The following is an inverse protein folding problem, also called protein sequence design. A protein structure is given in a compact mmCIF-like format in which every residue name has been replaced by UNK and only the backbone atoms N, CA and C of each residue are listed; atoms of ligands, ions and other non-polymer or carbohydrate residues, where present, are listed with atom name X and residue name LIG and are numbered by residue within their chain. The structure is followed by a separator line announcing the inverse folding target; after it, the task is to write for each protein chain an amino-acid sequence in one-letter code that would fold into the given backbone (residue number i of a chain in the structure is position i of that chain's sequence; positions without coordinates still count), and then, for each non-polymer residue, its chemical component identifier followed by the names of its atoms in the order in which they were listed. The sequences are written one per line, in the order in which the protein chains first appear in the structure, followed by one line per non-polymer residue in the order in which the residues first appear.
data_IF_490875480765
#
_entry.id   IF_490875480765
#
_cell.length_a   1.000
_cell.length_b   1.000
_cell.length_c   1.000
_cell.angle_alpha   90.00
_cell.angle_beta   90.00
_cell.angle_gamma   90.00
#
_symmetry.space_group_name_H-M   'P 1'
#
loop_
_entity.id
_entity.type
_entity.pdbx_description
1 polymer ?
#
# COMPACT_ATOMS: atom_id res chain seq x y z
N UNK A 1 -12.44 -1.62 -9.02
CA UNK A 1 -11.73 -1.56 -7.92
C UNK A 1 -10.54 -1.25 -8.00
N UNK A 2 -10.21 -0.05 -7.01
CA UNK A 2 -8.88 0.06 -6.64
C UNK A 2 -8.55 0.47 -5.75
N UNK A 3 -7.60 -0.06 -5.19
CA UNK A 3 -6.70 -0.54 -4.00
C UNK A 3 -5.53 1.06 -4.11
N UNK A 4 -5.53 2.01 -2.68
CA UNK A 4 -4.37 2.66 -2.43
C UNK A 4 -3.60 2.16 -1.57
N UNK A 5 -2.22 2.50 -1.86
CA UNK A 5 -1.29 1.95 -0.60
C UNK A 5 -1.35 2.25 0.51
N UNK A 6 -1.83 1.83 1.46
CA UNK A 6 -1.66 1.98 2.61
C UNK A 6 -0.32 3.07 3.46
N UNK A 7 0.75 2.80 2.80
CA UNK A 7 1.76 3.61 3.18
C UNK A 7 1.76 5.12 3.13
N UNK A 8 1.69 5.06 1.71
CA UNK A 8 1.51 5.95 0.99
C UNK A 8 0.52 6.96 1.51
N UNK A 9 -0.68 6.45 1.96
CA UNK A 9 -2.22 6.66 2.46
C UNK A 9 -1.37 7.27 3.67
N UNK A 10 -0.79 7.06 4.77
CA UNK A 10 -0.17 7.26 5.87
C UNK A 10 0.87 8.59 6.12
N UNK A 11 1.75 8.07 4.61
CA UNK A 11 2.21 9.29 4.85
C UNK A 11 1.57 10.59 4.30
N UNK A 12 0.58 10.70 3.85
CA UNK A 12 -0.19 11.73 3.20
C UNK A 12 -0.65 12.58 4.68
N UNK A 13 -1.25 11.38 5.11
CA UNK A 13 -1.60 12.17 7.18
C UNK A 13 -0.53 12.89 7.73
N UNK A 14 0.85 12.58 7.99
CA UNK A 14 1.67 12.44 8.45
C UNK A 14 1.98 14.27 8.08
N UNK A 15 1.88 14.21 6.31
CA UNK A 15 2.15 15.52 6.23
C UNK A 15 1.41 16.34 6.54
N UNK A 16 0.22 16.46 7.08
CA UNK A 16 0.09 17.57 8.04
C UNK A 16 -0.72 17.59 9.27
N UNK A 17 0.41 16.22 9.85
CA UNK A 17 0.24 15.74 11.25
C UNK A 17 1.67 16.59 12.23
N UNK A 18 1.62 17.26 13.27
CA UNK A 18 3.00 17.92 13.82
C UNK A 18 3.37 16.67 14.40
N UNK A 19 4.90 16.94 13.91
CA UNK A 19 5.83 15.60 14.65
C UNK A 19 6.23 15.22 15.96
N UNK A 20 5.62 16.05 17.36
CA UNK A 20 4.78 15.42 18.67
C UNK A 20 3.91 14.50 18.42
N UNK A 21 2.78 14.43 17.53
CA UNK A 21 1.87 13.85 17.45
C UNK A 21 1.65 12.85 16.07
N UNK A 22 2.95 12.60 15.59
CA UNK A 22 3.19 11.45 14.51
C UNK A 22 2.92 9.95 15.15
N UNK A 23 3.47 9.89 16.55
CA UNK A 23 3.29 8.13 16.87
C UNK A 23 1.75 7.92 17.38
N UNK A 24 1.31 8.36 18.45
CA UNK A 24 -0.35 8.69 18.43
C UNK A 24 -1.06 8.58 17.68
N UNK A 25 -0.91 9.13 15.82
CA UNK A 25 -1.39 9.42 14.89
C UNK A 25 -1.43 7.96 14.25
N UNK A 26 0.19 7.83 14.30
CA UNK A 26 0.23 6.53 13.32
C UNK A 26 -0.03 5.26 13.89
N UNK A 27 -0.89 5.14 15.43
CA UNK A 27 -1.14 4.18 16.09
C UNK A 27 -2.61 3.90 15.76
N UNK A 28 -3.12 5.64 15.91
CA UNK A 28 -4.32 5.60 15.28
C UNK A 28 -4.92 5.02 14.10
N UNK A 29 -3.88 5.21 13.01
CA UNK A 29 -4.08 4.46 10.99
C UNK A 29 -3.87 3.30 11.60
N UNK A 30 -3.12 2.62 11.99
CA UNK A 30 -2.50 0.91 12.17
C UNK A 30 -4.13 0.26 12.87
N UNK A 31 -4.64 1.14 13.91
CA UNK A 31 -5.62 0.48 14.78
C UNK A 31 -6.94 0.55 13.35
N UNK A 32 -7.14 0.97 12.79
CA UNK A 32 -7.85 1.35 11.49
C UNK A 32 -7.93 -0.03 10.53
N UNK A 33 -6.46 -0.61 10.06
CA UNK A 33 -6.04 -1.61 9.45
C UNK A 33 -5.88 -2.75 9.85
N UNK A 34 -6.24 -2.91 11.37
CA UNK A 34 -6.14 -4.18 12.35
C UNK A 34 -7.31 -4.85 12.63
N UNK A 35 -8.65 -4.31 11.82
CA UNK A 35 -9.77 -4.76 11.91
C UNK A 35 -10.09 -5.79 11.15
N UNK A 36 -11.11 -6.82 11.68
CA UNK A 36 -11.63 -7.98 10.91
C UNK A 36 -12.08 -8.01 9.70
N UNK A 37 -12.87 -6.97 9.30
CA UNK A 37 -14.04 -6.72 8.36
C UNK A 37 -14.02 -5.25 8.27
N UNK A 38 -14.28 -5.18 6.66
CA UNK A 38 -14.66 -3.55 6.42
C UNK A 38 -15.65 -2.87 6.86
N UNK A 39 -16.18 -3.31 7.56
CA UNK A 39 -17.26 -2.50 8.27
C UNK A 39 -16.66 -2.20 9.53
N UNK A 40 -16.32 -2.76 10.49
CA UNK A 40 -15.57 -2.28 11.67
C UNK A 40 -14.69 -1.41 11.00
N UNK A 41 -13.21 -1.80 10.00
CA UNK A 41 -12.40 -0.91 9.31
C UNK A 41 -13.23 0.70 9.10
N UNK A 42 -14.21 0.38 8.52
CA UNK A 42 -14.81 2.00 8.13
C UNK A 42 -15.60 2.78 9.40
N UNK A 43 -16.03 1.76 10.28
CA UNK A 43 -16.11 2.73 11.75
C UNK A 43 -15.48 3.10 12.34
N UNK A 44 -14.16 2.34 12.33
CA UNK A 44 -12.95 2.55 13.57
C UNK A 44 -12.27 3.83 12.73
N UNK A 45 -12.60 4.11 11.59
CA UNK A 45 -12.14 5.32 10.82
C UNK A 45 -12.96 6.65 11.04
N UNK A 46 -14.17 6.32 10.88
CA UNK A 46 -15.17 7.54 12.18
C UNK A 46 -14.66 7.93 13.03
N UNK A 47 -14.69 6.93 14.09
CA UNK A 47 -14.14 7.32 15.26
C UNK A 47 -12.40 8.36 15.69
N UNK A 48 -11.69 7.28 14.54
CA UNK A 48 -10.52 7.99 14.49
C UNK A 48 -10.50 9.38 13.97
N UNK A 49 -11.45 9.77 12.63
CA UNK A 49 -11.89 10.94 12.38
C UNK A 49 -12.35 11.90 13.52
N UNK A 50 -13.21 11.57 14.29
CA UNK A 50 -13.74 12.14 14.92
C UNK A 50 -12.52 12.74 16.42
N UNK A 51 -11.83 11.96 16.77
CA UNK A 51 -10.59 12.07 17.60
C UNK A 51 -9.30 12.51 16.96
N UNK A 52 -9.41 12.63 15.43
CA UNK A 52 -8.43 13.78 15.42
C UNK A 52 -9.27 15.43 14.79
N UNK A 53 -10.05 15.10 14.72
CA UNK A 53 -11.33 16.31 15.23
C UNK A 53 -10.80 17.52 16.50
N UNK A 54 -11.16 16.43 17.60
CA UNK A 54 -11.36 16.83 18.82
C UNK A 54 -9.86 17.63 19.35
N UNK A 55 -8.57 16.40 18.86
CA UNK A 55 -7.12 17.10 18.72
C UNK A 55 -6.99 18.35 18.05
N UNK A 56 -7.68 18.49 18.01
CA UNK A 56 -7.62 20.19 16.42
C UNK A 56 -6.33 19.82 15.11
N UNK A 57 -6.44 18.42 14.79
CA UNK A 57 -5.73 17.64 13.38
C UNK A 57 -6.90 17.95 12.38
N UNK A 58 -8.08 19.14 12.08
CA UNK A 58 -8.77 18.44 11.58
C UNK A 58 -8.15 18.49 9.89
N UNK A 59 -7.23 19.12 9.25
CA UNK A 59 -6.81 18.08 8.18
C UNK A 59 -6.42 16.50 8.11
N UNK A 60 -5.79 16.34 8.95
CA UNK A 60 -5.89 14.58 8.77
C UNK A 60 -7.16 14.09 9.30
N UNK A 61 -7.99 14.20 9.89
CA UNK A 61 -9.49 13.68 10.16
C UNK A 61 -10.20 13.89 8.62
N UNK A 62 -9.94 15.04 7.61
CA UNK A 62 -10.85 15.19 6.07
C UNK A 62 -9.55 14.76 5.25
N UNK A 63 -8.13 14.05 5.14
CA UNK A 63 -7.96 13.12 4.63
C UNK A 63 -8.66 11.75 4.93
N UNK A 64 -8.60 11.55 6.00
CA UNK A 64 -8.58 10.04 6.67
C UNK A 64 -10.09 9.55 6.29
N UNK A 65 -11.47 11.07 6.76
CA UNK A 65 -12.39 10.61 5.80
C UNK A 65 -12.66 10.45 4.09
N UNK A 66 -12.01 11.19 3.31
CA UNK A 66 -11.70 10.91 2.31
C UNK A 66 -11.83 10.61 1.35
N UNK A 67 -9.91 9.12 2.56
CA UNK A 67 -9.20 8.25 1.51
C UNK A 67 -9.40 7.28 1.99
N UNK A 68 -10.04 6.40 3.17
CA UNK A 68 -10.50 5.50 3.70
C UNK A 68 -10.98 4.15 2.93
N UNK A 69 -11.75 4.55 2.27
CA UNK A 69 -12.72 3.66 1.40
C UNK A 69 -11.38 3.52 0.05
N UNK A 70 -10.77 3.78 -0.12
CA UNK A 70 -10.06 3.79 -1.42
C UNK A 70 -8.41 3.14 -0.47
N UNK A 71 -8.31 2.46 0.97
CA UNK A 71 -7.29 1.97 1.19
C UNK A 71 -7.86 0.47 1.91
N UNK A 72 -9.14 0.28 1.90
CA UNK A 72 -9.70 -1.39 2.54
C UNK A 72 -9.75 -2.07 1.66
N UNK A 73 -10.39 -1.76 0.34
CA UNK A 73 -10.64 -2.64 -1.16
C UNK A 73 -9.96 -4.05 -0.82
N UNK A 74 -8.68 -4.18 -0.49
CA UNK A 74 -7.88 -5.16 0.02
C UNK A 74 -8.44 -6.41 0.56
N UNK A 75 -9.35 -6.02 1.48
CA UNK A 75 -10.25 -6.93 2.57
C UNK A 75 -10.84 -7.55 2.08
N UNK A 76 -11.66 -7.45 0.61
CA UNK A 76 -12.62 -8.61 -0.66
C UNK A 76 -11.68 -9.24 -0.60
N UNK A 77 -10.59 -9.95 -0.48
CA UNK A 77 -9.22 -10.57 -1.09
C UNK A 77 -9.25 -11.64 0.53
N UNK A 78 -8.59 -12.77 0.56
CA UNK A 78 -8.46 -13.84 1.63
C UNK A 78 -7.43 -13.03 2.42
N UNK A 79 -7.47 -13.34 3.66
CA UNK A 79 -6.93 -12.98 4.94
C UNK A 79 -5.69 -12.86 5.14
N UNK A 80 -5.39 -13.64 4.39
CA UNK A 80 -3.84 -14.17 4.15
C UNK A 80 -3.11 -13.52 2.62
N UNK A 81 -3.72 -12.48 2.40
CA UNK A 81 -3.23 -11.99 1.27
C UNK A 81 -3.32 -10.51 1.41
N UNK A 82 -3.52 -10.01 2.66
CA UNK A 82 -4.21 -8.45 2.81
C UNK A 82 -2.80 -8.40 3.20
N UNK A 83 -1.74 -8.36 4.04
CA UNK A 83 -0.31 -8.26 3.84
C UNK A 83 0.44 -7.65 2.81
N UNK A 84 0.48 -8.60 2.00
CA UNK A 84 0.73 -8.20 0.69
C UNK A 84 -0.15 -7.53 -0.55
N UNK A 85 -1.39 -7.42 -0.60
CA UNK A 85 -1.76 -6.37 -0.94
C UNK A 85 -2.29 -5.32 -1.14
N UNK A 86 -2.32 -4.80 0.34
CA UNK A 86 -2.14 -3.66 1.20
C UNK A 86 -1.03 -2.46 0.94
N UNK A 87 -0.20 -2.82 0.45
CA UNK A 87 1.30 -2.29 0.34
C UNK A 87 2.05 -2.85 -1.16
N UNK A 88 2.63 -1.55 -1.19
CA UNK A 88 3.54 -1.66 -3.07
C UNK A 88 4.74 -2.10 -2.85
N UNK A 89 5.07 -2.55 -1.96
CA UNK A 89 6.41 -3.11 -1.39
C UNK A 89 6.97 -3.80 -2.17
N UNK A 90 6.88 -4.84 -3.13
CA UNK A 90 7.71 -5.62 -4.18
C UNK A 90 7.84 -4.51 -5.40
N UNK A 91 6.70 -3.54 -5.68
CA UNK A 91 7.55 -3.17 -6.78
C UNK A 91 8.16 -1.69 -6.53
N UNK A 92 8.05 -1.32 -5.18
CA UNK A 92 9.00 -0.32 -4.54
C UNK A 92 10.44 -1.16 -4.39
N UNK A 93 10.44 -2.40 -4.34
CA UNK A 93 11.69 -3.24 -4.37
C UNK A 93 12.34 -2.86 -5.76
N UNK A 94 11.76 -3.36 -6.83
CA UNK A 94 11.85 -3.11 -7.97
C UNK A 94 12.15 -2.15 -8.41
N UNK A 95 12.01 -0.74 -8.19
CA UNK A 95 12.39 0.33 -8.63
C UNK A 95 13.66 0.86 -7.54
N UNK A 96 13.63 0.60 -6.25
CA UNK A 96 14.93 0.09 -5.79
C UNK A 96 16.33 -0.36 -6.63
N UNK A 97 15.70 -1.45 -7.04
CA UNK A 97 17.06 -2.44 -7.92
C UNK A 97 16.84 -1.70 -9.04
N UNK A 98 16.27 -1.41 -9.77
CA UNK A 98 16.48 -0.38 -11.36
C UNK A 98 17.47 1.08 -10.39
N UNK A 99 16.75 1.49 -9.68
CA UNK A 99 17.63 3.07 -9.70
C UNK A 99 19.32 2.56 -8.76
N UNK A 100 19.32 1.32 -8.50
CA UNK A 100 20.24 1.20 -8.02
C UNK A 100 21.38 1.20 -9.00
N UNK A 101 21.00 0.05 -10.34
CA UNK A 101 21.62 0.20 -11.13
C UNK A 101 22.09 0.98 -12.46
N UNK A 102 20.90 2.10 -12.76
CA UNK A 102 20.19 3.12 -13.27
C UNK A 102 21.89 4.48 -12.73
N UNK A 103 21.84 4.59 -11.34
CA UNK A 103 22.67 5.52 -10.47
C UNK A 103 24.26 5.05 -11.04
N UNK A 104 24.39 4.32 -10.91
CA UNK A 104 25.99 3.77 -11.51
C UNK A 104 26.38 4.42 -12.54
N UNK A 105 25.66 4.16 -13.70
CA UNK A 105 25.66 4.90 -15.00
C UNK A 105 25.67 6.44 -15.30
N UNK A 106 24.88 7.13 -14.46
CA UNK A 106 24.84 8.26 -14.02
C UNK A 106 24.20 9.26 -15.13
N UNK A 107 24.38 9.30 -16.33
CA UNK A 107 24.31 9.72 -17.66
C UNK A 107 24.18 8.68 -19.13
N UNK A 108 22.91 8.87 -19.43
CA UNK A 108 22.47 7.91 -20.72
C UNK A 108 22.65 8.64 -21.79
N UNK A 109 23.55 8.22 -23.31
CA UNK A 109 23.93 8.30 -24.38
C UNK A 109 22.19 8.88 -24.85
N UNK A 110 21.31 8.11 -24.72
CA UNK A 110 19.81 8.62 -25.62
C UNK A 110 18.90 7.52 -24.40
N UNK A 111 17.32 7.36 -24.96
CA UNK A 111 16.72 6.87 -23.88
C UNK A 111 16.27 5.17 -24.49
N UNK A 112 17.01 5.15 -25.18
CA UNK A 112 16.74 2.86 -25.63
C UNK A 112 18.07 2.80 -24.66
N UNK A 113 19.49 3.43 -24.53
CA UNK A 113 20.10 2.86 -24.01
C UNK A 113 20.00 2.38 -22.17
N UNK A 114 18.97 3.67 -21.78
CA UNK A 114 18.34 3.88 -20.42
C UNK A 114 17.29 2.22 -20.29
N UNK A 115 16.35 2.14 -21.37
CA UNK A 115 15.44 1.10 -21.30
C UNK A 115 16.12 -0.48 -21.60
N UNK A 116 17.41 -0.62 -22.14
CA UNK A 116 18.12 -1.59 -22.06
C UNK A 116 18.76 -1.81 -21.39
N UNK A 117 19.04 -0.80 -20.06
CA UNK A 117 19.69 -1.43 -19.13
C UNK A 117 18.70 -1.84 -18.04
N UNK A 118 17.25 -1.05 -17.91
CA UNK A 118 16.12 -1.35 -16.93
C UNK A 118 15.59 -2.99 -17.63
N UNK A 119 15.77 -3.44 -19.02
CA UNK A 119 15.35 -4.42 -19.29
C UNK A 119 15.70 -5.60 -19.30
N UNK A 120 17.36 -5.43 -19.46
CA UNK A 120 18.44 -6.30 -18.29
C UNK A 120 18.25 -6.41 -16.57
N UNK A 121 17.45 -5.59 -16.72
CA UNK A 121 18.03 -5.79 -14.66
C UNK A 121 16.31 -6.28 -14.06
N UNK A 122 15.74 -6.17 -15.00
CA UNK A 122 14.20 -6.62 -15.07
C UNK A 122 14.24 -8.19 -15.46
N UNK A 123 14.67 -8.70 -16.53
CA UNK A 123 15.42 -9.98 -16.82
C UNK A 123 15.91 -10.83 -16.13
N UNK A 124 17.43 -10.14 -15.23
CA UNK A 124 17.91 -10.60 -14.30
C UNK A 124 16.97 -11.10 -13.00
N UNK A 125 16.14 -10.48 -12.96
CA UNK A 125 15.68 -9.82 -11.57
C UNK A 125 14.46 -11.35 -11.61
N UNK A 126 13.88 -11.56 -12.60
CA UNK A 126 12.99 -12.39 -12.80
C UNK A 126 13.73 -14.17 -13.10
N UNK A 127 14.92 -14.26 -13.39
CA UNK A 127 15.50 -15.41 -13.44
C UNK A 127 16.06 -15.57 -12.33
N UNK A 128 16.11 -14.57 -11.07
CA UNK A 128 16.62 -14.94 -9.74
C UNK A 128 15.26 -15.67 -8.93
N UNK A 129 15.98 -16.43 -7.85
CA UNK A 129 14.58 -17.02 -6.84
C UNK A 129 14.09 -15.71 -6.63
N UNK A 130 13.55 -14.27 -6.52
CA UNK A 130 12.38 -13.46 -6.52
C UNK A 130 11.56 -14.11 -7.65
N UNK A 131 11.84 -14.00 -8.47
CA UNK A 131 11.09 -14.08 -9.83
C UNK A 131 10.38 -15.76 -9.74
N UNK A 132 10.86 -16.31 -8.64
CA UNK A 132 10.50 -18.18 -8.71
C UNK A 132 9.50 -18.18 -7.48
N UNK A 133 9.20 -17.05 -6.76
CA UNK A 133 8.74 -17.13 -5.54
C UNK A 133 7.14 -16.92 -6.20
N UNK A 134 6.33 -16.92 -5.27
CA UNK A 134 4.89 -17.41 -5.18
C UNK A 134 4.64 -16.07 -4.20
N UNK A 135 4.13 -15.27 -5.10
CA UNK A 135 3.56 -13.90 -4.19
C UNK A 135 1.99 -14.14 -3.59
N UNK A 136 1.26 -14.75 -4.36
CA UNK A 136 -0.27 -15.18 -3.83
C UNK A 136 -0.53 -16.11 -4.26
N UNK A 137 -1.38 -16.57 -3.15
CA UNK A 137 -1.70 -18.20 -3.35
C UNK A 137 -3.23 -18.23 -3.76
N UNK A 138 -2.90 -18.51 -5.39
CA UNK A 138 -3.91 -18.71 -6.82
C UNK A 138 -5.19 -19.55 -6.10
N UNK A 139 -4.80 -20.69 -5.32
CA UNK A 139 -5.53 -21.71 -4.86
C UNK A 139 -7.18 -21.01 -3.32
N UNK A 140 -6.35 -20.15 -3.03
CA UNK A 140 -7.27 -19.54 -2.13
C UNK A 140 -8.51 -18.14 -2.73
N UNK A 141 -7.97 -17.81 -4.08
CA UNK A 141 -9.04 -17.10 -4.88
C UNK A 141 -10.01 -17.94 -5.16
N UNK A 142 -10.17 -18.50 -5.73
CA UNK A 142 -10.88 -20.37 -6.80
C UNK A 142 -11.90 -20.56 -5.37
N UNK A 143 -11.67 -20.46 -3.98
CA UNK A 143 -12.28 -20.61 -2.96
C UNK A 143 -13.79 -19.27 -3.10
N UNK A 144 -13.24 -17.99 -3.38
CA UNK A 144 -14.50 -17.59 -2.90
C UNK A 144 -15.30 -17.10 -4.15
N UNK A 145 -16.28 -17.56 -3.56
CA UNK A 145 -17.77 -17.62 -4.48
C UNK A 145 -17.99 -16.01 -5.29
N UNK A 146 -18.06 -16.12 -6.46
CA UNK A 146 -18.13 -14.78 -7.17
C UNK A 146 -19.86 -13.96 -6.20
N UNK A 147 -20.52 -15.12 -6.03
CA UNK A 147 -21.48 -14.70 -5.40
C UNK A 147 -21.53 -14.06 -3.82
N UNK A 148 -20.71 -14.09 -3.40
CA UNK A 148 -20.56 -13.63 -1.81
C UNK A 148 -20.13 -12.07 -1.46
N UNK A 149 -19.21 -11.45 -2.17
CA UNK A 149 -18.99 -10.73 -2.31
C UNK A 149 -19.53 -9.34 -2.84
N UNK A 150 -20.60 -9.47 -3.29
CA UNK A 150 -21.84 -8.41 -3.18
C UNK A 150 -23.31 -8.25 -2.17
N UNK A 151 -22.92 -9.17 -1.26
CA UNK A 151 -23.88 -9.16 -0.10
C UNK A 151 -23.58 -7.99 0.81
#
# INVERSE_FOLDING_TARGET
MWQRCVVHFYRNVFKVVPKGRMREVADMLKAIHAQEDVAAARQKAQDVAAKLEAMRLSKAAEIVRSGIDETLTYMAFPREHWRRIRTNNPIERMNREIRRRTKVVGNFPDGKSALMLVCARLRHMSGTQWGKKRYLDMHLLITIDPMTAIA
#
